data_IF_269730010707
#
_entry.id   IF_269730010707
#
_cell.length_a   1.000
_cell.length_b   1.000
_cell.length_c   1.000
_cell.angle_alpha   90.00
_cell.angle_beta   90.00
_cell.angle_gamma   90.00
#
_symmetry.space_group_name_H-M   'P 1'
#
loop_
_entity.id
_entity.type
_entity.pdbx_description
1 polymer ?
#
# COMPACT_ATOMS: atom_id res chain seq x y z
N UNK A 1 12.46 8.96 -10.68
CA UNK A 1 11.59 7.63 -11.11
C UNK A 1 12.12 6.48 -11.38
N UNK A 2 13.28 5.68 -11.11
CA UNK A 2 13.42 4.66 -10.83
C UNK A 2 12.87 3.99 -9.80
N UNK A 3 12.88 4.57 -8.82
CA UNK A 3 12.51 3.89 -7.44
C UNK A 3 11.15 3.87 -7.06
N UNK A 4 10.18 4.69 -7.65
CA UNK A 4 8.57 4.40 -7.68
C UNK A 4 7.94 3.13 -8.35
N UNK A 5 9.15 3.08 -9.90
CA UNK A 5 8.84 1.55 -10.68
C UNK A 5 8.85 0.81 -9.70
N UNK A 6 9.65 0.64 -9.31
CA UNK A 6 10.72 -0.98 -8.51
C UNK A 6 9.08 -0.84 -7.57
N UNK A 7 9.28 -0.27 -6.64
CA UNK A 7 7.62 -0.19 -5.79
C UNK A 7 6.28 -0.51 -6.45
N UNK A 8 6.11 0.05 -8.03
CA UNK A 8 4.27 -0.08 -8.72
C UNK A 8 4.79 -1.54 -8.65
N UNK A 9 6.02 -2.58 -9.39
CA UNK A 9 5.99 -3.68 -9.64
C UNK A 9 5.77 -4.35 -8.12
N UNK A 10 6.28 -4.40 -7.22
CA UNK A 10 5.72 -4.85 -5.70
C UNK A 10 3.98 -5.04 -5.23
N UNK A 11 3.55 -4.01 -6.04
CA UNK A 11 2.03 -3.74 -4.98
C UNK A 11 1.48 -4.95 -5.66
N UNK A 12 2.05 -5.54 -7.25
CA UNK A 12 0.91 -6.31 -7.67
C UNK A 12 1.08 -8.45 -7.28
N UNK A 13 2.88 -8.05 -6.50
CA UNK A 13 3.42 -9.11 -5.37
C UNK A 13 2.61 -9.45 -3.90
N UNK A 14 2.50 -8.54 -3.67
CA UNK A 14 1.54 -8.40 -2.11
C UNK A 14 0.32 -7.99 -2.13
N UNK A 15 -0.24 -7.92 -3.52
CA UNK A 15 -1.66 -7.73 -3.55
C UNK A 15 -2.11 -6.36 -2.44
N UNK A 16 -1.10 -5.13 -2.34
CA UNK A 16 -1.62 -3.98 -2.14
C UNK A 16 -1.97 -2.69 -2.75
N UNK A 17 -2.86 -2.57 -2.94
CA UNK A 17 -3.05 -0.84 -3.59
C UNK A 17 -2.80 0.44 -3.75
N UNK A 18 -2.02 0.78 -4.64
CA UNK A 18 -1.69 2.28 -4.24
C UNK A 18 -2.38 3.52 -4.41
N UNK A 19 -2.94 4.19 -3.11
CA UNK A 19 -3.59 4.98 -3.07
C UNK A 19 -3.23 6.56 -3.72
N UNK A 20 -2.54 6.79 -2.99
CA UNK A 20 -1.68 8.25 -4.07
C UNK A 20 -0.23 8.14 -3.51
N UNK A 21 0.76 9.98 -4.16
CA UNK A 21 1.92 10.05 -4.23
C UNK A 21 1.64 11.26 -3.86
N UNK A 22 1.94 11.64 -3.05
CA UNK A 22 2.21 12.82 -2.22
C UNK A 22 3.74 13.89 -1.81
N UNK A 23 3.75 14.43 -2.98
CA UNK A 23 5.82 14.92 -2.93
C UNK A 23 6.41 13.66 -3.03
N UNK A 24 7.08 13.62 -2.19
CA UNK A 24 8.03 12.31 -1.39
C UNK A 24 7.56 11.27 -0.63
N UNK A 25 5.77 11.24 -0.20
CA UNK A 25 5.26 10.12 0.31
C UNK A 25 4.94 9.16 -0.22
N UNK A 26 4.93 8.28 -1.01
CA UNK A 26 3.82 7.14 -1.42
C UNK A 26 3.07 6.21 -0.21
N UNK A 27 2.03 6.33 -0.82
CA UNK A 27 0.95 5.92 -0.02
C UNK A 27 0.09 4.69 -0.48
N UNK A 28 0.19 3.13 0.29
CA UNK A 28 -0.62 2.38 -0.59
C UNK A 28 -1.51 1.96 0.98
N UNK A 29 -2.25 1.17 0.21
CA UNK A 29 -3.53 0.78 1.47
C UNK A 29 -3.47 -1.24 0.96
N UNK A 30 -3.37 -1.52 2.23
CA UNK A 30 -4.33 -3.13 2.23
C UNK A 30 -5.19 -3.36 2.85
N UNK A 31 -5.89 -4.26 2.06
CA UNK A 31 -7.19 -4.88 3.03
C UNK A 31 -8.39 -3.77 2.62
N UNK A 32 -8.48 -3.26 1.36
CA UNK A 32 -9.63 -2.41 0.55
C UNK A 32 -9.94 -3.72 -0.02
N UNK A 33 -9.18 -4.20 -0.75
CA UNK A 33 -9.77 -5.16 -2.16
C UNK A 33 -9.10 -6.71 -1.76
N UNK A 34 -10.44 -7.71 -1.59
CA UNK A 34 -10.06 -8.86 -1.60
C UNK A 34 -10.08 -9.82 -3.35
N UNK A 35 -8.99 -10.77 -3.83
CA UNK A 35 -9.07 -11.33 -4.93
C UNK A 35 -9.77 -12.70 -4.63
N UNK A 36 -10.93 -12.90 -5.39
CA UNK A 36 -12.03 -13.45 -5.49
C UNK A 36 -11.12 -14.89 -6.23
N UNK A 37 -11.82 -16.43 -5.75
CA UNK A 37 -11.23 -17.60 -6.48
C UNK A 37 -10.21 -17.63 -8.07
N UNK A 38 -11.10 -16.68 -8.72
CA UNK A 38 -11.13 -16.36 -10.19
C UNK A 38 -10.01 -15.46 -10.57
N UNK A 39 -9.22 -14.53 -9.64
CA UNK A 39 -8.33 -12.96 -9.72
C UNK A 39 -9.25 -11.95 -9.66
N UNK A 40 -10.69 -12.37 -9.79
CA UNK A 40 -11.12 -10.88 -10.27
C UNK A 40 -10.83 -10.06 -8.27
N UNK A 41 -10.98 -8.56 -8.37
CA UNK A 41 -10.65 -7.64 -7.72
C UNK A 41 -12.73 -7.31 -6.90
N UNK A 42 -12.75 -7.74 -5.48
CA UNK A 42 -13.88 -7.39 -4.88
C UNK A 42 -13.59 -7.15 -4.34
N UNK A 43 -14.37 -6.21 -3.31
CA UNK A 43 -14.52 -5.20 -2.10
C UNK A 43 -15.54 -6.59 -1.29
N UNK A 44 -14.58 -6.34 -0.15
CA UNK A 44 -15.03 -7.28 1.02
C UNK A 44 -16.62 -7.10 1.24
N UNK A 45 -16.89 -8.58 1.57
CA UNK A 45 -18.47 -8.24 2.16
C UNK A 45 -18.68 -7.60 3.33
N UNK A 46 -19.57 -7.09 4.07
CA UNK A 46 -19.42 -5.96 5.25
C UNK A 46 -19.77 -7.13 6.09
N UNK A 47 -18.44 -6.94 7.29
CA UNK A 47 -18.03 -8.23 8.37
C UNK A 47 -16.68 -8.61 8.28
N UNK A 48 -16.88 -9.06 6.54
CA UNK A 48 -15.14 -9.89 6.46
C UNK A 48 -13.90 -8.71 6.61
N UNK A 49 -13.12 -9.27 7.64
CA UNK A 49 -11.75 -8.79 7.29
C UNK A 49 -10.29 -9.73 6.87
N UNK A 50 -10.06 -9.73 6.08
CA UNK A 50 -9.04 -10.67 5.68
C UNK A 50 -8.06 -10.64 6.63
N UNK A 51 -8.08 -11.38 7.89
CA UNK A 51 -6.60 -11.25 8.47
C UNK A 51 -5.20 -10.94 8.43
N UNK A 52 -4.70 -11.47 7.24
CA UNK A 52 -3.67 -11.91 6.73
C UNK A 52 -3.50 -9.97 5.82
N UNK A 53 -4.79 -9.67 6.00
CA UNK A 53 -4.22 -7.89 4.93
C UNK A 53 -2.70 -7.65 5.52
N UNK A 54 -2.68 -7.08 7.12
CA UNK A 54 -2.02 -6.39 7.77
C UNK A 54 -0.54 -7.33 7.67
N UNK A 55 -0.34 -8.88 7.19
CA UNK A 55 0.88 -9.44 7.09
C UNK A 55 1.49 -9.16 6.08
N UNK A 56 0.66 -9.17 4.57
CA UNK A 56 0.68 -8.72 3.38
C UNK A 56 1.41 -7.23 3.47
N UNK A 57 1.09 -6.25 3.89
CA UNK A 57 1.01 -4.79 4.28
C UNK A 57 2.65 -4.97 4.58
N UNK A 58 3.00 -5.41 5.57
CA UNK A 58 4.14 -5.51 6.57
C UNK A 58 4.97 -5.85 5.81
N UNK A 59 4.61 -7.20 4.92
CA UNK A 59 5.82 -7.97 3.92
C UNK A 59 5.99 -7.20 2.81
N UNK A 60 5.39 -6.27 2.05
CA UNK A 60 5.41 -5.29 1.13
C UNK A 60 6.57 -4.06 1.68
N UNK A 61 6.49 -3.30 2.53
CA UNK A 61 7.33 -3.08 3.86
C UNK A 61 8.58 -3.28 3.99
N UNK A 62 8.69 -4.27 4.13
CA UNK A 62 10.27 -4.97 4.30
C UNK A 62 10.54 -4.75 2.81
N UNK A 63 9.93 -5.67 1.87
CA UNK A 63 10.60 -5.51 0.51
C UNK A 63 10.62 -4.27 -0.17
N UNK A 64 10.08 -3.18 -0.18
CA UNK A 64 10.84 -2.12 -0.06
C UNK A 64 11.56 -1.24 0.37
N UNK A 65 12.35 -2.13 1.85
CA UNK A 65 13.26 -1.43 2.32
C UNK A 65 14.35 -2.02 1.60
N UNK A 66 13.83 -3.50 1.04
CA UNK A 66 15.46 -4.15 0.70
C UNK A 66 15.37 -3.29 -0.83
N UNK A 67 14.15 -2.87 -1.51
CA UNK A 67 15.03 -2.41 -2.41
C UNK A 67 15.26 -1.56 -2.74
N UNK A 68 14.82 -0.20 -1.81
CA UNK A 68 15.61 0.83 -1.25
C UNK A 68 16.96 0.84 -1.32
N UNK A 69 17.47 -0.36 -0.31
CA UNK A 69 18.80 -0.22 0.10
C UNK A 69 20.27 -0.77 -1.33
N UNK A 70 19.37 -1.21 -2.39
CA UNK A 70 20.15 -1.24 -3.48
C UNK A 70 19.75 -0.19 -4.71
N UNK A 71 19.55 0.81 -4.29
CA UNK A 71 19.36 2.27 -4.88
C UNK A 71 19.67 3.30 -3.99
N UNK A 72 20.43 4.18 -5.16
CA UNK A 72 20.92 5.62 -4.38
C UNK A 72 20.44 6.67 -5.54
N UNK A 73 20.37 7.84 -4.38
CA UNK A 73 19.57 8.94 -5.11
C UNK A 73 20.28 8.88 -6.35
N UNK A 74 19.45 9.56 -7.55
CA UNK A 74 20.58 10.02 -8.38
C UNK A 74 20.90 11.61 -8.72
N UNK A 75 20.58 12.49 -7.64
CA UNK A 75 21.01 13.56 -7.74
C UNK A 75 22.28 13.81 -6.73
N UNK A 76 21.94 13.05 -5.32
CA UNK A 76 23.05 12.69 -4.16
C UNK A 76 24.18 12.05 -3.93
N UNK A 77 23.82 10.90 -4.62
CA UNK A 77 24.77 9.95 -4.79
C UNK A 77 24.67 9.21 -3.45
N UNK A 78 23.84 9.65 -2.34
CA UNK A 78 23.46 8.79 -1.34
C UNK A 78 22.50 7.82 -0.93
N UNK A 79 22.19 6.62 -0.48
CA UNK A 79 21.14 5.89 0.15
C UNK A 79 20.19 6.43 0.17
N UNK A 80 19.46 5.65 -0.34
CA UNK A 80 17.68 6.26 -0.46
C UNK A 80 17.69 6.55 1.10
N UNK A 81 17.24 7.06 2.15
CA UNK A 81 16.75 6.66 3.02
C UNK A 81 14.96 6.53 3.25
N UNK A 82 14.23 5.56 3.75
CA UNK A 82 12.78 5.68 3.32
C UNK A 82 12.30 5.70 5.67
N UNK A 83 11.31 6.46 5.59
CA UNK A 83 10.89 6.14 6.66
C UNK A 83 9.31 5.34 6.72
N UNK A 84 9.08 4.30 7.12
CA UNK A 84 7.90 3.78 7.02
C UNK A 84 6.74 4.14 7.65
N UNK A 85 5.93 4.34 7.72
CA UNK A 85 4.68 4.38 8.61
C UNK A 85 3.43 3.37 8.81
N UNK A 86 2.99 2.44 9.32
CA UNK A 86 2.28 1.77 9.09
C UNK A 86 0.85 2.04 10.03
N UNK A 87 -0.35 2.12 9.86
CA UNK A 87 -1.93 2.36 10.62
C UNK A 87 -2.37 1.11 10.26
N UNK A 88 -3.27 0.93 11.15
CA UNK A 88 -4.20 0.10 10.73
C UNK A 88 -5.54 0.27 11.47
N UNK A 89 -6.50 0.54 11.21
CA UNK A 89 -7.68 1.34 11.46
C UNK A 89 -9.01 0.92 10.91
N UNK A 90 -10.26 0.77 10.90
CA UNK A 90 -11.63 0.68 10.25
C UNK A 90 -11.25 2.04 9.78
N UNK A 91 -11.72 2.22 8.49
CA UNK A 91 -11.80 3.22 7.50
C UNK A 91 -13.12 3.23 6.96
N UNK A 92 -13.82 4.44 6.69
CA UNK A 92 -15.12 4.66 6.21
C UNK A 92 -14.55 4.65 4.47
N UNK A 93 -14.66 3.91 3.74
CA UNK A 93 -14.75 3.78 2.33
C UNK A 93 -15.68 3.90 1.61
N UNK A 94 -16.14 5.05 1.02
CA UNK A 94 -17.47 5.10 0.57
C UNK A 94 -17.02 5.23 -1.20
N UNK A 95 -17.75 4.67 -2.07
CA UNK A 95 -17.80 4.86 -3.41
C UNK A 95 -18.88 6.29 -3.29
N UNK A 96 -19.05 7.22 -4.07
CA UNK A 96 -19.39 8.44 -4.58
C UNK A 96 -20.48 7.68 -5.48
N UNK A 97 -21.57 7.20 -4.94
CA UNK A 97 -22.79 6.49 -5.68
C UNK A 97 -23.76 6.16 -4.73
N UNK A 98 -25.38 6.65 -5.24
CA UNK A 98 -26.46 7.31 -4.25
C UNK A 98 -26.87 6.62 -3.06
N UNK A 99 -26.57 5.16 -2.81
CA UNK A 99 -27.12 4.29 -1.55
C UNK A 99 -25.67 3.80 -1.34
N UNK A 100 -25.71 3.57 0.31
CA UNK A 100 -24.64 3.18 0.85
C UNK A 100 -23.34 3.14 1.12
N UNK A 101 -23.18 3.92 2.01
CA UNK A 101 -21.52 3.94 2.36
C UNK A 101 -20.93 2.93 3.09
N UNK A 102 -19.75 2.32 2.70
CA UNK A 102 -19.39 0.91 2.93
C UNK A 102 -18.19 0.68 4.04
N UNK A 103 -18.08 0.46 5.29
CA UNK A 103 -17.25 0.41 5.94
C UNK A 103 -16.32 -1.01 5.66
N UNK A 104 -14.90 -0.28 5.23
CA UNK A 104 -14.15 -1.53 5.24
C UNK A 104 -12.91 -1.27 6.22
N UNK A 105 -11.89 -2.01 6.57
CA UNK A 105 -10.88 -2.08 7.57
C UNK A 105 -9.73 -1.85 6.51
N UNK A 106 -9.23 -0.28 6.80
CA UNK A 106 -8.27 -0.08 5.65
C UNK A 106 -7.07 -0.21 6.64
N UNK A 107 -5.86 -0.52 6.33
CA UNK A 107 -4.29 -0.07 6.70
C UNK A 107 -3.71 0.55 5.70
N UNK A 108 -3.62 2.14 6.63
CA UNK A 108 -2.28 2.73 5.08
C UNK A 108 -0.88 2.67 5.60
N UNK A 109 -0.65 2.27 4.56
CA UNK A 109 0.79 2.10 4.84
C UNK A 109 1.40 3.58 3.80
N UNK A 110 2.45 3.94 4.87
CA UNK A 110 2.53 5.72 4.49
C UNK A 110 4.71 5.49 4.11
N UNK A 111 4.62 5.98 3.05
CA UNK A 111 6.63 5.55 2.71
C UNK A 111 6.95 7.11 2.40
N UNK A 112 7.44 7.71 3.64
CA UNK A 112 8.34 9.23 3.37
C UNK A 112 9.54 9.21 3.46
N UNK A 113 9.84 9.16 1.96
CA UNK A 113 11.53 9.85 1.99
C UNK A 113 11.92 10.87 2.75
N UNK A 114 13.25 10.50 3.40
CA UNK A 114 13.93 11.93 3.84
C UNK A 114 14.71 12.00 2.82
N UNK A 115 14.47 13.18 2.04
CA UNK A 115 15.68 14.22 1.43
C UNK A 115 16.85 14.16 2.37
#
# INVERSE_FOLDING_TARGET
MQLYSRFDALLDIYKVVKVETIGDAYVVAGGLVRYDTDGFRCVLPEGEVDHLHAVRVVEFARAMLRAARGLTLPHTGEAVMLRLGVHSGALMSGVVGTKQPRFTVCHYFLVTSRS
#
